data_IF_832978469679
#
_entry.id   IF_832978469679
#
_cell.length_a   1.000
_cell.length_b   1.000
_cell.length_c   1.000
_cell.angle_alpha   90.00
_cell.angle_beta   90.00
_cell.angle_gamma   90.00
#
_symmetry.space_group_name_H-M   'P 1'
#
loop_
_entity.id
_entity.type
_entity.pdbx_description
1 polymer ?
#
# COMPACT_ATOMS: atom_id res chain seq x y z
N UNK A 1 -18.26 15.60 -16.52
CA UNK A 1 -18.56 15.74 -15.40
C UNK A 1 -18.70 14.18 -14.68
N UNK A 2 -17.76 13.82 -13.77
CA UNK A 2 -18.32 12.76 -13.27
C UNK A 2 -19.01 13.62 -11.24
N UNK A 3 -20.23 13.14 -11.32
CA UNK A 3 -20.37 13.15 -9.97
C UNK A 3 -19.57 11.73 -8.97
N UNK A 4 -19.44 12.19 -8.30
CA UNK A 4 -18.95 10.95 -7.50
C UNK A 4 -19.50 11.61 -5.81
N UNK A 5 -19.94 10.74 -5.05
CA UNK A 5 -20.43 10.85 -3.82
C UNK A 5 -18.81 11.72 -3.55
N UNK A 6 -18.56 12.90 -2.83
CA UNK A 6 -17.67 13.32 -2.32
C UNK A 6 -17.68 13.02 -0.71
N UNK A 7 -16.70 12.47 0.10
CA UNK A 7 -17.18 12.89 1.48
C UNK A 7 -16.09 14.01 2.18
N UNK A 8 -16.79 15.11 2.51
CA UNK A 8 -15.76 15.48 3.33
C UNK A 8 -15.95 15.35 4.75
N UNK A 9 -15.18 14.92 5.22
CA UNK A 9 -15.01 14.58 6.95
C UNK A 9 -14.06 15.49 7.95
N UNK A 10 -14.80 16.53 8.36
CA UNK A 10 -14.40 17.01 9.73
C UNK A 10 -15.14 16.10 11.18
N UNK A 11 -14.16 15.80 11.81
CA UNK A 11 -14.22 15.11 12.97
C UNK A 11 -14.84 13.41 13.19
N UNK A 12 -15.01 12.74 11.72
CA UNK A 12 -15.40 11.86 11.54
C UNK A 12 -17.10 10.95 11.41
N UNK A 13 -17.68 12.97 11.16
CA UNK A 13 -18.71 12.89 10.34
C UNK A 13 -19.29 13.24 8.75
N UNK A 14 -19.73 12.47 8.50
CA UNK A 14 -19.74 12.70 6.61
C UNK A 14 -21.11 14.39 6.81
N UNK A 15 -20.17 14.82 6.09
CA UNK A 15 -20.78 16.08 6.01
C UNK A 15 -21.41 16.68 4.57
N UNK A 16 -20.90 15.89 3.35
CA UNK A 16 -21.47 15.75 2.51
C UNK A 16 -21.92 14.37 1.43
N UNK A 17 -22.93 14.24 0.90
CA UNK A 17 -23.06 13.11 0.04
C UNK A 17 -23.64 14.35 -1.21
N UNK A 18 -23.26 14.02 -2.88
CA UNK A 18 -22.84 14.17 -3.86
C UNK A 18 -21.54 15.46 -4.20
N UNK A 19 -20.90 15.88 -4.25
CA UNK A 19 -19.75 16.51 -4.54
C UNK A 19 -18.79 16.39 -6.41
N UNK A 20 -19.34 17.19 -6.79
CA UNK A 20 -18.88 16.98 -8.41
C UNK A 20 -18.01 17.16 -8.69
N UNK A 21 -17.02 16.50 -9.13
CA UNK A 21 -15.61 16.96 -9.80
C UNK A 21 -15.06 17.57 -10.72
N UNK A 22 -14.76 18.17 -11.59
CA UNK A 22 -14.69 18.77 -12.46
C UNK A 22 -13.04 18.32 -12.87
N UNK A 23 -12.80 17.84 -13.92
CA UNK A 23 -11.60 17.57 -14.39
C UNK A 23 -10.96 18.54 -15.48
N UNK A 24 -10.69 19.58 -15.58
CA UNK A 24 -10.72 19.91 -16.86
C UNK A 24 -9.51 19.57 -18.01
N UNK A 25 -9.59 19.48 -18.91
CA UNK A 25 -8.69 18.86 -20.17
C UNK A 25 -7.54 20.11 -20.47
N UNK A 26 -6.54 19.58 -20.95
CA UNK A 26 -5.21 20.27 -20.90
C UNK A 26 -4.64 19.38 -22.48
N UNK A 27 -5.00 19.88 -23.69
CA UNK A 27 -4.82 19.33 -24.97
C UNK A 27 -5.61 17.80 -24.88
N UNK A 28 -6.76 18.09 -24.50
CA UNK A 28 -7.86 16.73 -25.22
C UNK A 28 -7.74 15.77 -23.89
N UNK A 29 -6.67 15.94 -23.28
CA UNK A 29 -6.63 14.98 -22.26
C UNK A 29 -6.71 15.32 -20.68
N UNK A 30 -7.56 14.70 -19.99
CA UNK A 30 -7.60 14.91 -18.19
C UNK A 30 -6.44 15.72 -17.62
N UNK A 31 -6.36 16.72 -17.38
CA UNK A 31 -5.26 17.33 -16.53
C UNK A 31 -5.78 16.57 -14.97
N UNK A 32 -4.62 15.95 -14.48
CA UNK A 32 -4.96 15.14 -13.27
C UNK A 32 -3.54 15.62 -11.80
N UNK A 33 -2.91 17.14 -12.42
CA UNK A 33 -2.38 17.76 -11.24
C UNK A 33 -3.36 18.12 -10.55
N UNK A 34 -2.79 18.63 -9.50
CA UNK A 34 -3.69 19.04 -8.35
C UNK A 34 -4.29 20.41 -8.43
N UNK A 35 -3.62 21.12 -9.36
CA UNK A 35 -4.12 22.23 -9.65
C UNK A 35 -5.62 21.84 -10.61
N UNK A 36 -5.49 21.21 -11.53
CA UNK A 36 -6.46 20.68 -12.44
C UNK A 36 -7.86 20.60 -11.70
N UNK A 37 -8.01 19.83 -10.00
CA UNK A 37 -9.16 19.25 -9.66
C UNK A 37 -9.79 20.62 -9.35
N UNK A 38 -11.36 20.29 -9.21
CA UNK A 38 -12.27 21.00 -8.84
C UNK A 38 -13.10 20.46 -7.99
N UNK A 39 -13.59 21.28 -6.89
CA UNK A 39 -14.78 20.31 -5.92
C UNK A 39 -15.91 21.68 -6.40
N UNK A 40 -17.18 21.12 -6.81
CA UNK A 40 -17.88 21.76 -6.53
C UNK A 40 -19.20 21.30 -5.39
N UNK A 41 -19.06 22.40 -3.71
CA UNK A 41 -19.84 21.97 -3.41
C UNK A 41 -21.47 22.39 -3.74
N UNK A 42 -21.74 22.35 -4.87
CA UNK A 42 -23.30 22.53 -5.31
C UNK A 42 -23.98 24.38 -4.15
N UNK A 43 -22.27 25.13 -4.49
CA UNK A 43 -22.78 26.84 -3.93
C UNK A 43 -22.80 27.57 -4.87
N UNK A 44 -23.32 28.47 -4.52
CA UNK A 44 -23.40 29.46 -5.72
C UNK A 44 -22.74 30.84 -5.42
N UNK A 45 -21.77 30.76 -4.06
CA UNK A 45 -21.15 32.30 -3.94
C UNK A 45 -19.98 31.57 -2.58
N UNK A 46 -18.78 32.38 -2.12
CA UNK A 46 -18.17 31.91 -1.27
C UNK A 46 -18.53 32.34 0.40
N UNK A 47 -19.51 33.06 0.46
CA UNK A 47 -20.13 32.67 1.67
C UNK A 47 -20.83 31.87 1.95
N UNK A 48 -21.81 31.22 0.58
CA UNK A 48 -22.81 29.68 0.99
C UNK A 48 -21.37 28.15 1.25
N UNK A 49 -20.23 28.57 0.40
CA UNK A 49 -19.15 27.71 0.86
C UNK A 49 -18.52 27.76 2.46
N UNK A 50 -18.38 29.22 2.77
CA UNK A 50 -18.04 29.38 4.39
C UNK A 50 -19.31 28.50 5.08
N UNK A 51 -20.60 28.78 4.80
CA UNK A 51 -21.66 28.54 5.43
C UNK A 51 -21.39 26.65 5.64
N UNK A 52 -21.00 26.06 5.04
CA UNK A 52 -20.85 24.56 5.18
C UNK A 52 -19.94 24.35 5.78
N UNK A 53 -18.87 25.24 6.63
CA UNK A 53 -18.02 25.01 6.99
C UNK A 53 -16.11 24.48 6.23
N UNK A 54 -16.97 24.75 5.18
CA UNK A 54 -15.65 24.24 4.38
C UNK A 54 -14.38 25.12 4.13
N UNK A 55 -13.13 25.00 4.03
CA UNK A 55 -12.04 25.96 4.23
C UNK A 55 -10.80 25.50 3.40
N UNK A 56 -9.77 27.10 3.24
CA UNK A 56 -9.11 26.55 2.58
C UNK A 56 -8.05 25.90 3.09
N UNK A 57 -7.25 24.85 2.90
CA UNK A 57 -6.59 23.59 3.80
C UNK A 57 -7.18 22.47 4.19
N UNK A 58 -8.85 22.29 3.72
CA UNK A 58 -9.66 21.12 4.50
C UNK A 58 -9.30 20.00 3.23
N UNK A 59 -9.14 18.59 4.13
CA UNK A 59 -8.53 17.52 3.15
C UNK A 59 -10.14 17.07 2.41
N UNK A 60 -9.66 16.94 1.45
CA UNK A 60 -10.63 16.55 0.10
C UNK A 60 -10.16 14.96 -0.32
N UNK A 61 -11.24 14.45 0.07
CA UNK A 61 -10.92 12.77 -0.46
C UNK A 61 -11.83 12.33 -0.74
N UNK A 62 -11.89 11.13 -1.66
CA UNK A 62 -12.52 10.04 -2.26
C UNK A 62 -13.63 9.41 -1.58
N UNK A 63 -14.94 8.73 -1.43
CA UNK A 63 -15.29 7.55 -0.35
C UNK A 63 -14.32 6.51 -0.63
N UNK A 64 -13.91 6.03 1.03
CA UNK A 64 -13.69 4.54 0.75
C UNK A 64 -14.63 3.65 1.03
N UNK A 65 -14.84 2.76 -0.27
CA UNK A 65 -16.02 1.54 -0.32
C UNK A 65 -15.17 0.64 -0.43
N UNK A 66 -15.24 -0.67 0.27
CA UNK A 66 -14.90 -1.82 -0.13
C UNK A 66 -16.17 -2.42 -0.85
N UNK A 67 -15.77 -2.79 -1.62
CA UNK A 67 -16.56 -3.47 -2.68
C UNK A 67 -16.42 -4.92 -3.02
N UNK A 68 -16.77 -6.14 -2.85
CA UNK A 68 -16.71 -7.77 -2.70
C UNK A 68 -16.94 -7.70 -4.43
N UNK A 69 -15.93 -8.39 -5.05
CA UNK A 69 -15.84 -8.27 -6.91
C UNK A 69 -16.25 -10.78 -7.14
N UNK A 70 -16.28 -10.52 -8.12
CA UNK A 70 -16.01 -12.14 -8.20
C UNK A 70 -14.63 -13.09 -7.47
N UNK A 71 -14.78 -14.21 -7.29
CA UNK A 71 -14.04 -14.44 -6.27
C UNK A 71 -13.42 -14.31 -4.76
N UNK A 72 -12.67 -14.06 -4.52
CA UNK A 72 -11.74 -13.87 -3.29
C UNK A 72 -11.37 -11.97 -3.54
N UNK A 73 -11.77 -11.35 -4.50
CA UNK A 73 -11.12 -10.36 -4.97
C UNK A 73 -12.19 -9.05 -4.39
N UNK A 74 -11.51 -8.01 -4.34
CA UNK A 74 -12.36 -6.97 -3.63
C UNK A 74 -11.48 -5.67 -4.28
N UNK A 75 -12.58 -4.54 -4.21
CA UNK A 75 -12.22 -3.44 -4.96
C UNK A 75 -12.05 -2.26 -3.86
N UNK A 76 -11.79 -1.10 -3.80
CA UNK A 76 -11.59 0.10 -2.69
C UNK A 76 -10.60 0.96 -3.15
N UNK A 77 -9.98 1.88 -1.86
CA UNK A 77 -9.12 2.81 -2.45
C UNK A 77 -8.62 2.85 -1.31
N UNK A 78 -7.37 3.24 -1.10
CA UNK A 78 -6.11 2.89 -0.19
C UNK A 78 -5.82 1.11 0.46
N UNK A 79 -5.94 0.67 -0.23
CA UNK A 79 -5.39 -0.98 -0.18
C UNK A 79 -3.49 -0.60 -0.06
N UNK A 80 -3.24 0.01 -0.72
CA UNK A 80 -2.02 0.57 -0.73
C UNK A 80 -2.07 1.84 0.66
N UNK A 81 -1.31 1.20 1.73
CA UNK A 81 -0.91 -0.15 2.24
C UNK A 81 -1.53 -0.49 3.42
N UNK A 82 -2.77 -0.12 3.60
CA UNK A 82 -4.20 -1.18 4.25
C UNK A 82 -4.17 -2.31 4.75
N UNK A 83 -3.24 -3.27 3.69
CA UNK A 83 -3.51 -4.36 3.39
C UNK A 83 -1.96 -5.22 4.13
N UNK A 84 -1.06 -3.82 3.81
CA UNK A 84 0.12 -4.64 4.50
C UNK A 84 0.11 -4.24 5.82
N UNK A 85 -0.44 -3.44 6.56
CA UNK A 85 -1.22 -3.18 8.43
C UNK A 85 -1.74 -4.04 8.46
N UNK A 86 -3.36 -4.73 8.08
CA UNK A 86 -4.04 -6.09 7.94
C UNK A 86 -2.93 -7.41 7.94
N UNK A 87 -1.94 -7.39 7.43
CA UNK A 87 -1.81 -8.26 7.23
C UNK A 87 -0.44 -8.40 8.41
N UNK A 88 0.43 -7.78 8.92
CA UNK A 88 1.01 -7.26 10.33
C UNK A 88 0.37 -7.62 10.98
N UNK A 89 -1.01 -7.15 11.57
CA UNK A 89 -1.99 -7.58 12.33
C UNK A 89 -2.23 -8.90 12.59
N UNK A 90 -2.58 -9.45 11.35
CA UNK A 90 -2.93 -11.03 11.30
C UNK A 90 -1.90 -12.01 11.71
N UNK A 91 -0.69 -11.16 11.52
CA UNK A 91 0.68 -12.00 11.91
C UNK A 91 0.73 -11.86 13.28
N UNK A 92 0.51 -10.54 14.15
CA UNK A 92 1.25 -10.78 15.53
C UNK A 92 0.23 -11.18 16.07
N UNK A 93 -1.32 -11.52 15.89
CA UNK A 93 -2.21 -12.28 16.63
C UNK A 93 -2.41 -13.75 16.24
N UNK A 94 -1.65 -14.64 15.16
CA UNK A 94 -1.30 -15.25 15.14
C UNK A 94 0.27 -16.24 15.58
N UNK A 95 0.88 -14.96 16.00
CA UNK A 95 2.49 -15.34 16.45
C UNK A 95 2.69 -16.04 17.67
N UNK A 96 3.08 -17.16 17.95
CA UNK A 96 4.00 -17.95 19.20
C UNK A 96 5.13 -16.95 19.27
N UNK A 97 4.89 -16.89 20.43
CA UNK A 97 6.05 -15.24 20.86
C UNK A 97 7.46 -17.01 21.52
N UNK A 98 7.24 -17.82 21.67
CA UNK A 98 7.86 -18.96 22.75
C UNK A 98 8.51 -19.52 21.36
N UNK A 99 8.25 -19.51 19.95
CA UNK A 99 8.88 -19.78 18.88
C UNK A 99 9.99 -18.67 18.27
N UNK A 100 10.29 -17.38 19.03
CA UNK A 100 10.75 -16.46 18.13
C UNK A 100 12.34 -16.54 19.03
N UNK A 101 13.15 -16.75 17.65
CA UNK A 101 15.05 -16.82 17.79
C UNK A 101 15.28 -15.54 18.53
N UNK A 102 14.98 -14.30 17.94
CA UNK A 102 15.34 -13.26 17.85
C UNK A 102 14.58 -11.79 18.17
N UNK A 103 14.11 -11.21 18.68
CA UNK A 103 13.34 -9.84 18.87
C UNK A 103 13.10 -9.71 17.72
N UNK A 104 11.71 -9.31 17.00
CA UNK A 104 11.41 -8.67 16.29
C UNK A 104 10.06 -7.57 16.69
N UNK A 105 10.56 -6.59 15.97
CA UNK A 105 9.95 -5.31 16.09
C UNK A 105 8.85 -5.07 14.71
N UNK A 106 7.64 -4.96 14.87
CA UNK A 106 6.50 -4.77 14.65
C UNK A 106 6.62 -3.02 14.13
N UNK A 107 6.46 -2.23 12.96
CA UNK A 107 6.20 -1.10 12.66
C UNK A 107 5.72 -0.48 11.91
N UNK A 108 4.37 0.33 12.66
CA UNK A 108 3.66 0.71 11.72
C UNK A 108 4.12 1.93 11.55
N UNK A 109 4.45 2.56 10.04
CA UNK A 109 5.53 3.74 9.98
C UNK A 109 4.14 4.78 9.43
N UNK A 110 4.54 6.39 9.65
CA UNK A 110 3.58 7.23 9.00
C UNK A 110 3.96 7.55 8.15
N UNK A 111 3.38 8.71 7.08
CA UNK A 111 3.51 9.01 5.96
C UNK A 111 4.72 8.56 4.98
N UNK A 112 4.48 7.29 4.60
CA UNK A 112 4.78 6.78 3.88
C UNK A 112 4.64 7.10 2.40
N UNK A 113 3.39 7.68 1.84
CA UNK A 113 3.36 7.71 0.49
C UNK A 113 4.40 9.38 0.71
N UNK A 114 4.87 10.29 1.12
CA UNK A 114 4.95 11.18 1.00
C UNK A 114 6.60 11.52 1.84
N UNK A 115 7.57 10.68 1.41
CA UNK A 115 9.00 10.08 2.03
C UNK A 115 9.41 9.75 2.57
N UNK A 116 8.94 8.61 3.18
CA UNK A 116 9.22 7.39 4.06
C UNK A 116 9.64 7.81 5.17
N UNK A 117 8.93 8.81 5.92
CA UNK A 117 9.01 9.49 6.79
C UNK A 117 9.31 9.20 8.08
N UNK A 118 8.26 7.96 8.46
CA UNK A 118 8.37 7.52 9.91
C UNK A 118 9.07 6.38 9.72
N UNK A 119 9.39 5.79 8.47
CA UNK A 119 10.84 4.57 8.51
C UNK A 119 11.57 5.60 8.57
N UNK A 120 11.91 6.89 8.11
CA UNK A 120 13.37 7.29 8.35
C UNK A 120 13.74 7.48 9.89
N UNK A 121 12.82 8.26 10.14
CA UNK A 121 12.77 7.73 11.87
C UNK A 121 13.18 6.59 12.38
N UNK A 122 12.68 5.21 12.39
CA UNK A 122 12.80 4.19 12.77
C UNK A 122 14.09 4.10 12.54
N UNK A 123 14.52 4.19 11.41
CA UNK A 123 16.09 3.72 10.98
C UNK A 123 17.09 4.65 11.45
N UNK A 124 16.87 5.73 11.63
CA UNK A 124 17.75 6.92 12.75
C UNK A 124 17.63 6.36 14.07
N UNK A 125 16.48 5.95 14.45
CA UNK A 125 16.69 5.91 15.98
C UNK A 125 17.69 4.11 15.94
N UNK A 126 17.40 3.27 15.28
CA UNK A 126 17.39 1.85 15.24
C UNK A 126 18.60 1.65 14.61
N UNK A 127 19.49 2.66 13.55
CA UNK A 127 20.65 2.18 12.88
C UNK A 127 21.43 0.87 12.43
N UNK A 128 22.33 0.49 12.69
CA UNK A 128 22.38 -1.03 12.32
C UNK A 128 22.15 -1.90 13.24
N UNK A 129 21.74 -1.79 14.11
CA UNK A 129 20.81 -2.99 15.13
C UNK A 129 20.17 -4.06 14.64
N UNK A 130 19.40 -3.61 13.68
CA UNK A 130 18.28 -4.85 12.96
C UNK A 130 19.66 -5.59 11.74
N UNK A 131 19.30 -7.19 12.17
CA UNK A 131 19.85 -7.55 11.03
C UNK A 131 19.46 -7.71 9.65
N UNK A 132 18.17 -7.34 9.57
CA UNK A 132 16.99 -7.08 8.18
C UNK A 132 15.72 -6.44 8.97
N UNK A 133 15.03 -6.16 7.82
CA UNK A 133 14.15 -5.20 7.13
C UNK A 133 13.10 -5.72 6.54
N UNK A 134 12.00 -6.01 6.83
CA UNK A 134 11.17 -6.39 5.79
C UNK A 134 10.13 -5.45 5.47
N UNK A 135 10.33 -4.67 4.69
CA UNK A 135 8.66 -3.41 4.28
C UNK A 135 8.19 -4.41 3.55
N UNK A 136 6.96 -4.49 4.29
CA UNK A 136 5.69 -4.69 3.80
C UNK A 136 5.02 -3.54 2.78
N UNK A 137 4.84 -3.94 1.52
CA UNK A 137 4.16 -3.36 0.72
C UNK A 137 3.72 -3.35 -0.74
N UNK A 138 3.07 -2.45 -1.28
CA UNK A 138 2.47 -3.23 -2.20
C UNK A 138 3.03 -3.85 -3.66
N UNK A 139 2.77 -4.57 -4.47
CA UNK A 139 3.47 -4.78 -5.39
C UNK A 139 2.66 -4.28 -6.92
N UNK A 140 3.17 -3.40 -7.20
CA UNK A 140 2.16 -2.45 -8.40
C UNK A 140 2.36 -3.70 -9.65
N UNK A 141 0.97 -4.21 -9.66
CA UNK A 141 0.73 -5.65 -10.70
C UNK A 141 0.66 -5.40 -12.27
N UNK A 142 1.30 -5.56 -13.21
CA UNK A 142 0.60 -5.32 -14.64
C UNK A 142 0.06 -6.55 -15.15
N UNK A 143 -0.68 -7.42 -14.35
CA UNK A 143 -1.44 -8.22 -14.73
C UNK A 143 -3.26 -7.56 -15.26
N UNK A 144 -3.37 -6.40 -14.94
CA UNK A 144 -4.45 -5.81 -15.27
C UNK A 144 -4.40 -5.88 -16.72
N UNK A 145 -5.73 -5.28 -17.20
CA UNK A 145 -6.40 -5.82 -18.98
C UNK A 145 -5.52 -4.73 -19.64
N UNK A 146 -5.22 -3.54 -19.03
CA UNK A 146 -5.17 -2.83 -19.86
C UNK A 146 -3.23 -2.16 -20.41
N UNK A 147 -2.54 -3.30 -18.94
CA UNK A 147 -1.23 -3.11 -18.79
C UNK A 147 -0.49 -3.54 -19.39
N UNK A 148 0.50 -2.79 -19.74
CA UNK A 148 2.29 -3.55 -20.34
C UNK A 148 2.41 -4.51 -19.57
N UNK A 149 2.64 -5.53 -20.01
CA UNK A 149 2.52 -6.82 -18.94
C UNK A 149 4.35 -7.42 -18.81
N UNK A 150 5.03 -6.06 -19.30
CA UNK A 150 6.38 -6.64 -18.79
C UNK A 150 6.94 -6.21 -17.83
N UNK A 151 6.46 -5.18 -16.81
CA UNK A 151 7.36 -4.16 -16.09
C UNK A 151 6.71 -4.97 -14.71
N UNK A 152 5.20 -5.19 -14.49
CA UNK A 152 5.64 -6.34 -12.64
C UNK A 152 5.05 -7.55 -13.27
N UNK A 153 5.60 -8.67 -12.85
CA UNK A 153 5.17 -9.74 -13.50
C UNK A 153 4.28 -10.49 -12.52
N UNK A 154 4.00 -10.04 -10.73
CA UNK A 154 3.45 -11.11 -10.20
C UNK A 154 1.18 -11.04 -10.29
N UNK A 155 0.63 -11.99 -10.22
CA UNK A 155 -0.48 -11.85 -10.75
C UNK A 155 -1.17 -11.73 -9.61
N UNK A 156 -2.15 -11.48 -9.54
CA UNK A 156 -3.44 -11.20 -8.68
C UNK A 156 -4.02 -12.53 -8.03
N UNK A 157 -3.92 -12.96 -7.28
CA UNK A 157 -4.35 -14.20 -6.50
C UNK A 157 -4.21 -15.35 -6.61
N UNK A 158 -2.39 -15.31 -6.62
CA UNK A 158 -1.14 -15.87 -6.56
C UNK A 158 -0.68 -16.20 -5.53
N UNK A 159 -0.83 -15.53 -4.60
CA UNK A 159 -0.18 -15.26 -2.95
C UNK A 159 0.76 -14.27 -2.52
N UNK A 160 1.18 -14.27 -1.83
CA UNK A 160 2.31 -13.11 -1.42
C UNK A 160 3.15 -12.75 -2.50
N UNK A 161 3.92 -11.77 -2.54
CA UNK A 161 5.34 -11.58 -3.55
C UNK A 161 6.41 -10.95 -2.77
N UNK A 162 7.54 -11.56 -2.99
CA UNK A 162 8.72 -11.23 -2.70
C UNK A 162 9.52 -10.00 -3.58
N UNK A 163 9.55 -8.75 -2.99
CA UNK A 163 9.97 -7.77 -4.27
C UNK A 163 11.80 -7.80 -4.15
N UNK A 164 11.53 -8.72 -5.42
CA UNK A 164 13.53 -8.47 -5.22
C UNK A 164 14.23 -7.56 -5.92
N UNK A 165 13.40 -6.72 -6.69
CA UNK A 165 14.03 -5.31 -7.74
C UNK A 165 12.71 -4.44 -7.63
N UNK A 166 12.79 -3.09 -6.78
CA UNK A 166 12.31 -1.99 -7.10
C UNK A 166 13.33 -0.46 -7.35
N UNK A 167 12.55 0.92 -7.52
CA UNK A 167 12.92 1.71 -7.56
C UNK A 167 13.89 2.24 -6.25
N UNK A 168 13.71 1.67 -5.50
CA UNK A 168 14.71 2.36 -4.03
C UNK A 168 15.15 0.99 -3.24
N UNK A 169 14.97 -0.18 -3.74
CA UNK A 169 16.30 -1.69 -3.14
C UNK A 169 16.34 -2.04 -4.19
N UNK A 170 17.27 -3.36 -4.23
CA UNK A 170 17.47 -4.65 -4.34
C UNK A 170 17.68 -5.35 -2.97
N UNK A 171 16.85 -6.45 -3.32
CA UNK A 171 17.35 -7.74 -2.30
C UNK A 171 18.04 -8.19 -3.01
N UNK A 172 19.28 -8.90 -1.54
CA UNK A 172 20.36 -9.54 -2.14
C UNK A 172 20.00 -11.08 -1.90
N UNK A 173 20.27 -11.55 -3.64
CA UNK A 173 19.65 -12.51 -3.79
C UNK A 173 19.71 -13.92 -3.20
N UNK A 174 20.90 -14.05 -2.55
CA UNK A 174 20.60 -15.18 -1.57
C UNK A 174 19.41 -15.07 -0.17
N UNK A 175 19.31 -13.95 -0.08
CA UNK A 175 18.08 -13.69 0.94
C UNK A 175 16.70 -13.71 -0.20
N UNK A 176 16.43 -13.73 -1.22
CA UNK A 176 15.48 -13.83 -1.59
C UNK A 176 15.78 -15.68 -2.10
N UNK A 177 16.41 -16.03 -2.37
CA UNK A 177 16.18 -17.80 -2.27
C UNK A 177 15.85 -18.55 -0.92
N UNK A 178 16.55 -17.76 0.22
CA UNK A 178 16.27 -18.24 1.46
C UNK A 178 14.75 -17.75 1.98
N UNK A 179 13.88 -16.65 1.53
CA UNK A 179 12.60 -16.09 1.55
C UNK A 179 11.53 -17.81 0.92
N UNK A 180 12.30 -17.57 -0.46
CA UNK A 180 11.31 -18.35 -1.27
C UNK A 180 11.59 -20.09 -0.74
N UNK A 181 12.62 -20.55 0.06
CA UNK A 181 12.67 -21.46 0.67
C UNK A 181 11.86 -21.65 2.42
N UNK A 182 11.85 -20.61 2.73
CA UNK A 182 10.71 -20.83 3.90
C UNK A 182 9.76 -20.82 3.19
N UNK A 183 9.30 -20.08 2.74
CA UNK A 183 7.54 -20.09 1.95
C UNK A 183 7.61 -21.37 1.28
N UNK A 184 8.07 -22.11 0.73
CA UNK A 184 7.84 -23.54 0.27
C UNK A 184 7.75 -24.16 1.54
N UNK A 185 8.71 -24.82 2.56
CA UNK A 185 8.52 -25.32 3.82
C UNK A 185 6.84 -24.97 4.28
N UNK A 186 6.78 -24.00 4.34
CA UNK A 186 5.59 -23.32 5.26
C UNK A 186 4.14 -23.72 4.33
N UNK A 187 4.70 -24.09 2.95
CA UNK A 187 3.47 -24.06 2.26
C UNK A 187 2.98 -22.87 1.70
N UNK A 188 3.08 -21.46 1.59
CA UNK A 188 3.35 -20.31 1.45
C UNK A 188 2.94 -20.20 -0.04
N UNK A 189 1.87 -19.53 -0.55
CA UNK A 189 2.47 -19.53 -1.94
C UNK A 189 3.11 -17.79 -2.09
N UNK A 190 3.74 -17.69 -2.73
CA UNK A 190 4.69 -16.62 -2.99
C UNK A 190 5.41 -16.42 -4.13
N UNK A 191 5.55 -15.72 -5.16
CA UNK A 191 5.55 -15.26 -6.46
C UNK A 191 7.21 -14.10 -6.01
N UNK A 192 8.08 -14.01 -6.74
CA UNK A 192 9.14 -13.31 -6.93
C UNK A 192 8.88 -12.18 -8.37
N UNK A 193 9.37 -11.33 -8.02
CA UNK A 193 9.11 -9.88 -9.08
C UNK A 193 9.46 -8.87 -8.99
N UNK A 194 9.58 -8.05 -10.17
CA UNK A 194 10.31 -6.89 -10.16
C UNK A 194 9.48 -5.78 -9.97
N UNK A 195 9.12 -4.26 -9.61
CA UNK A 195 7.85 -3.40 -9.60
C UNK A 195 8.80 -2.24 -9.76
N UNK A 196 7.66 -1.09 -9.67
CA UNK A 196 7.87 0.26 -9.37
C UNK A 196 7.68 0.59 -7.91
N UNK A 197 8.29 2.27 -7.50
CA UNK A 197 7.99 3.11 -6.35
C UNK A 197 9.00 2.52 -5.50
N UNK A 198 9.11 2.58 -4.46
CA UNK A 198 9.62 2.46 -3.08
C UNK A 198 9.26 1.98 -2.07
N UNK A 199 10.41 1.86 -1.04
CA UNK A 199 9.66 1.05 0.16
C UNK A 199 10.43 1.45 1.42
N UNK A 200 9.64 1.23 2.85
CA UNK A 200 10.30 1.55 3.87
C UNK A 200 11.41 1.37 4.50
N UNK A 201 11.45 -0.38 4.09
CA UNK A 201 13.39 -0.76 4.15
C UNK A 201 14.32 -0.31 3.57
N UNK A 202 13.96 0.47 2.06
CA UNK A 202 15.30 1.16 1.83
C UNK A 202 15.59 2.35 2.78
N UNK A 203 14.98 2.71 3.66
CA UNK A 203 15.71 3.93 4.72
C UNK A 203 17.06 3.59 5.55
N UNK A 204 16.90 1.41 5.86
CA UNK A 204 17.75 1.23 6.88
C UNK A 204 18.88 0.52 5.68
N UNK A 205 18.97 0.72 4.49
CA UNK A 205 19.80 0.25 3.48
C UNK A 205 21.54 1.29 4.00
N UNK A 206 21.43 2.41 4.05
CA UNK A 206 22.24 3.32 4.23
C UNK A 206 23.07 2.87 5.57
N UNK A 207 22.15 2.09 6.64
CA UNK A 207 22.99 1.74 8.11
C UNK A 207 23.75 0.11 7.91
N UNK A 208 23.45 -0.31 6.81
CA UNK A 208 24.09 -1.90 6.30
C UNK A 208 22.98 -3.08 6.08
N UNK A 209 21.79 -2.32 6.63
CA UNK A 209 20.55 -3.22 6.81
C UNK A 209 19.66 -3.64 5.64
N UNK A 210 20.25 -4.92 5.39
CA UNK A 210 19.43 -5.33 3.93
C UNK A 210 17.93 -5.36 4.17
N UNK A 211 17.45 -4.49 3.12
CA UNK A 211 16.20 -4.62 2.93
C UNK A 211 15.29 -6.03 2.44
N UNK A 212 14.48 -6.68 3.03
CA UNK A 212 13.83 -7.90 2.03
C UNK A 212 12.46 -7.51 1.75
N UNK A 213 12.13 -7.24 0.83
CA UNK A 213 10.63 -6.40 0.95
C UNK A 213 9.82 -7.11 0.83
N UNK A 214 8.90 -7.29 1.26
CA UNK A 214 7.82 -8.58 0.85
C UNK A 214 6.20 -7.51 0.61
N UNK A 215 5.44 -7.76 -0.15
CA UNK A 215 4.27 -7.54 -0.40
C UNK A 215 2.78 -8.40 -0.78
N UNK A 216 1.94 -7.69 -1.67
CA UNK A 216 1.19 -8.63 -2.13
C UNK A 216 0.62 -7.83 -3.96
N UNK A 217 0.34 -8.32 -4.74
CA UNK A 217 -0.10 -7.79 -6.08
C UNK A 217 -1.26 -7.24 -5.89
N UNK A 218 -1.21 -5.74 -6.55
CA UNK A 218 -2.39 -4.75 -6.27
C UNK A 218 -2.34 -4.36 -7.63
N UNK A 219 -3.49 -4.08 -8.32
CA UNK A 219 -4.02 -3.58 -9.67
C UNK A 219 -4.53 -2.29 -9.20
N UNK A 220 -4.10 -1.02 -10.43
CA UNK A 220 -4.78 0.35 -10.21
C UNK A 220 -4.27 1.03 -8.84
N UNK A 221 -2.85 0.69 -8.34
CA UNK A 221 -2.24 1.05 -7.28
C UNK A 221 -2.30 2.90 -7.40
N UNK A 222 -2.51 3.61 -6.43
CA UNK A 222 -3.13 4.75 -6.08
C UNK A 222 -4.33 5.44 -7.13
N UNK A 223 -5.12 4.19 -7.67
CA UNK A 223 -6.72 5.01 -7.40
C UNK A 223 -7.34 4.56 -6.72
N UNK A 224 -8.94 5.40 -7.18
CA UNK A 224 -10.25 5.17 -6.22
C UNK A 224 -10.67 3.55 -6.16
N UNK A 225 -10.30 2.84 -7.34
CA UNK A 225 -10.77 1.60 -7.17
C UNK A 225 -9.65 0.41 -7.80
N UNK A 226 -9.17 0.41 -6.40
CA UNK A 226 -7.47 -0.86 -6.55
C UNK A 226 -8.49 -2.03 -6.16
N UNK A 227 -7.62 -3.02 -7.06
CA UNK A 227 -8.02 -4.60 -6.89
C UNK A 227 -7.20 -5.09 -6.12
N UNK A 228 -7.42 -6.21 -4.97
CA UNK A 228 -6.77 -7.40 -4.33
C UNK A 228 -7.79 -8.71 -4.54
N UNK A 229 -6.79 -9.70 -4.01
CA UNK A 229 -7.67 -10.70 -3.79
C UNK A 229 -6.60 -11.26 -2.51
N UNK A 230 -8.07 -11.33 -1.59
CA UNK A 230 -7.84 -11.65 -0.24
C UNK A 230 -7.36 -12.57 -0.25
N UNK A 231 -6.68 -14.08 -0.83
CA UNK A 231 -6.19 -14.92 -0.59
C UNK A 231 -4.31 -14.45 -0.84
N UNK A 232 -4.11 -13.51 -1.25
CA UNK A 232 -2.88 -12.94 -1.53
C UNK A 232 -2.47 -12.33 -0.12
N UNK A 233 -3.57 -11.76 0.38
CA UNK A 233 -3.55 -10.69 1.53
C UNK A 233 -3.03 -11.80 3.37
N UNK A 234 -3.71 -13.16 2.87
CA UNK A 234 -3.58 -14.01 3.57
C UNK A 234 -2.29 -14.83 3.48
N UNK A 235 -1.90 -15.05 2.32
CA UNK A 235 -0.82 -15.53 1.76
C UNK A 235 0.57 -14.76 2.46
N UNK A 236 0.31 -12.91 2.45
CA UNK A 236 1.41 -12.26 3.35
C UNK A 236 1.48 -12.10 4.72
N UNK A 237 -0.04 -12.36 5.14
CA UNK A 237 0.04 -12.56 6.78
C UNK A 237 0.64 -13.50 7.09
N UNK A 238 0.82 -14.53 6.50
CA UNK A 238 1.32 -16.04 6.82
C UNK A 238 3.29 -15.95 6.70
N UNK A 239 3.17 -15.14 5.95
CA UNK A 239 4.77 -15.11 5.33
C UNK A 239 5.08 -14.60 6.02
N UNK A 240 4.81 -13.19 6.59
CA UNK A 240 4.80 -12.40 7.41
C UNK A 240 5.46 -13.00 9.17
N UNK A 241 4.24 -13.85 9.57
CA UNK A 241 4.53 -14.91 10.94
C UNK A 241 5.55 -15.56 10.40
N UNK A 242 5.74 -16.20 9.41
CA UNK A 242 6.69 -17.45 9.29
C UNK A 242 8.23 -16.54 8.95
N UNK A 243 8.33 -15.56 8.69
CA UNK A 243 9.59 -15.08 8.92
C UNK A 243 9.77 -14.80 10.10
N UNK A 244 8.95 -13.79 10.85
CA UNK A 244 9.19 -13.60 12.38
C UNK A 244 9.50 -15.11 13.14
N UNK A 245 8.79 -16.30 13.04
CA UNK A 245 9.42 -17.17 13.68
C UNK A 245 10.67 -18.10 13.26
N UNK A 246 10.77 -18.40 12.07
CA UNK A 246 12.33 -19.08 11.66
C UNK A 246 13.36 -17.98 11.02
N UNK A 247 13.05 -16.88 11.10
CA UNK A 247 14.34 -16.38 9.91
C UNK A 247 14.87 -15.17 10.70
#
# INVERSE_FOLDING_TARGET
>A
DVTLPGLLQEHGVDLFHGTCFAVPLVGGRPDTAASGFRVDPGTGSHAGTDSLGIRVGDAITMPKQYVSLAGNRATGRSFDDRVGCAAQILALRRLDSRRLRHSVLFIFSTREEVGLEGARFAAQRLGGEPIRVHALDTFVSSDAPLEIKTFANALVGRGAVARAVDNSSVTPPALVDSLAALARARRIPLQIGTTNGGNDGSTFTRFGVPDVAIGWPLRYSHSPAEVIDLADLLALADLTRAIAEAW
#
